data_IF_598538198052
#
_entry.id   IF_598538198052
#
_cell.length_a   1.000
_cell.length_b   1.000
_cell.length_c   1.000
_cell.angle_alpha   90.00
_cell.angle_beta   90.00
_cell.angle_gamma   90.00
#
_symmetry.space_group_name_H-M   'P 1'
#
loop_
_entity.id
_entity.type
_entity.pdbx_description
1 polymer ?
#
# COMPACT_ATOMS: atom_id res chain seq x y z
N UNK A 1 -0.11 6.66 -15.82
CA UNK A 1 0.29 6.98 -14.32
C UNK A 1 1.28 5.65 -14.17
N UNK A 2 2.48 5.88 -12.87
CA UNK A 2 3.39 5.33 -12.90
C UNK A 2 2.82 4.30 -11.81
N UNK A 3 2.77 2.62 -11.65
CA UNK A 3 2.26 2.06 -10.61
C UNK A 3 3.02 2.53 -9.36
N UNK A 4 1.96 2.72 -8.11
CA UNK A 4 2.80 3.41 -7.00
C UNK A 4 2.68 5.02 -6.93
N UNK A 5 2.48 5.68 -7.95
CA UNK A 5 1.88 6.71 -7.77
C UNK A 5 0.55 7.18 -7.42
N UNK A 6 0.51 8.30 -6.60
CA UNK A 6 -0.72 9.16 -6.29
C UNK A 6 -1.81 9.68 -7.68
N UNK A 7 -3.03 9.15 -7.44
CA UNK A 7 -3.69 9.76 -8.40
C UNK A 7 -4.26 10.91 -8.28
N UNK A 8 -4.27 11.84 -7.02
CA UNK A 8 -4.10 13.14 -6.36
C UNK A 8 -3.74 14.03 -7.36
N UNK A 9 -2.30 13.49 -7.22
CA UNK A 9 -1.82 15.06 -8.67
C UNK A 9 -1.58 14.42 -10.30
N UNK A 10 -2.13 13.02 -10.53
CA UNK A 10 -2.84 13.36 -11.96
C UNK A 10 -4.09 14.13 -12.15
N UNK A 11 -4.88 13.57 -11.11
CA UNK A 11 -6.48 14.76 -10.96
C UNK A 11 -5.92 15.63 -11.06
N UNK A 12 -4.97 16.58 -10.24
CA UNK A 12 -4.83 17.76 -9.83
C UNK A 12 -4.35 18.25 -11.42
N UNK A 13 -3.49 17.65 -12.40
CA UNK A 13 -2.80 18.02 -13.76
C UNK A 13 -4.12 17.74 -14.68
N UNK A 14 -5.02 16.68 -14.80
CA UNK A 14 -6.08 16.78 -15.93
C UNK A 14 -6.88 17.69 -15.44
N UNK A 15 -7.40 18.40 -14.56
CA UNK A 15 -8.40 19.35 -14.41
C UNK A 15 -7.73 21.00 -14.93
N UNK A 16 -6.11 20.90 -14.36
CA UNK A 16 -5.91 21.87 -15.16
C UNK A 16 -5.08 21.97 -16.69
N UNK A 17 -5.27 20.81 -16.84
CA UNK A 17 -5.31 20.52 -18.84
C UNK A 17 -6.70 20.90 -19.25
N UNK A 18 -7.61 20.44 -18.49
CA UNK A 18 -9.18 20.59 -18.97
C UNK A 18 -9.84 21.77 -19.05
N UNK A 19 -9.37 22.87 -18.01
CA UNK A 19 -9.35 24.10 -17.80
C UNK A 19 -8.79 24.92 -19.16
N UNK A 20 -7.60 24.56 -19.57
CA UNK A 20 -7.20 24.97 -20.61
C UNK A 20 -7.95 24.61 -21.77
N UNK A 21 -8.24 23.25 -22.52
CA UNK A 21 -9.05 23.05 -23.39
C UNK A 21 -10.44 23.39 -23.48
N UNK A 22 -10.95 23.93 -22.82
CA UNK A 22 -11.94 24.64 -23.23
C UNK A 22 -13.31 23.49 -23.22
N UNK A 23 -13.56 23.03 -24.54
CA UNK A 23 -14.69 22.50 -25.16
C UNK A 23 -14.86 20.95 -25.39
N UNK A 24 -14.69 20.52 -24.08
CA UNK A 24 -14.55 18.96 -24.94
C UNK A 24 -15.63 18.32 -24.01
N UNK A 25 -16.39 17.37 -24.68
CA UNK A 25 -17.53 16.76 -23.96
C UNK A 25 -17.19 15.91 -22.90
N UNK A 26 -17.92 15.72 -21.77
CA UNK A 26 -17.68 15.12 -20.20
C UNK A 26 -17.51 13.69 -20.65
N UNK A 27 -18.07 13.42 -21.86
CA UNK A 27 -17.86 11.33 -22.17
C UNK A 27 -16.93 11.38 -22.25
N UNK A 28 -15.99 12.55 -23.59
CA UNK A 28 -14.64 12.06 -23.66
C UNK A 28 -13.76 12.60 -22.51
N UNK A 29 -14.29 13.36 -21.80
CA UNK A 29 -13.23 13.70 -20.14
C UNK A 29 -13.28 12.24 -19.75
N UNK A 30 -13.97 12.01 -19.43
CA UNK A 30 -14.53 10.32 -18.78
C UNK A 30 -13.50 9.54 -19.49
N UNK A 31 -13.73 9.10 -20.97
CA UNK A 31 -12.76 8.25 -21.41
C UNK A 31 -11.34 8.44 -21.22
N UNK A 32 -11.43 9.68 -21.48
CA UNK A 32 -9.79 10.42 -21.25
C UNK A 32 -8.90 9.77 -19.85
N UNK A 33 -9.74 9.84 -19.40
CA UNK A 33 -9.12 10.21 -17.46
C UNK A 33 -9.24 8.41 -17.28
N UNK A 34 -9.75 7.42 -17.94
CA UNK A 34 -9.74 6.49 -16.94
C UNK A 34 -8.45 5.92 -18.47
N UNK A 35 -8.12 5.87 -19.13
CA UNK A 35 -6.45 5.74 -19.71
C UNK A 35 -5.37 6.82 -18.92
N UNK A 36 -5.61 7.29 -18.40
CA UNK A 36 -4.32 7.79 -17.29
C UNK A 36 -4.00 7.17 -16.14
N UNK A 37 -5.55 6.08 -15.70
CA UNK A 37 -5.37 5.40 -14.24
C UNK A 37 -4.72 3.96 -14.56
N UNK A 38 -4.17 3.71 -13.57
CA UNK A 38 -3.56 2.29 -13.30
C UNK A 38 -4.20 1.01 -13.71
N UNK A 39 -3.64 -0.08 -14.11
CA UNK A 39 -4.22 -0.88 -14.20
C UNK A 39 -5.53 -1.76 -12.88
N UNK A 40 -4.55 -1.14 -11.72
CA UNK A 40 -5.11 -1.61 -10.72
C UNK A 40 -6.56 -0.81 -10.23
N UNK A 41 -6.30 0.44 -10.29
CA UNK A 41 -7.29 1.86 -9.79
C UNK A 41 -9.05 1.02 -11.23
N UNK A 42 -8.33 0.92 -12.67
CA UNK A 42 -9.66 0.89 -13.31
C UNK A 42 -10.20 -0.78 -12.82
N UNK A 43 -9.67 -1.75 -12.36
CA UNK A 43 -10.22 -2.79 -11.69
C UNK A 43 -11.44 -2.54 -10.73
N UNK A 44 -11.08 -1.63 -9.83
CA UNK A 44 -11.31 -1.65 -8.09
C UNK A 44 -12.80 -0.66 -9.00
N UNK A 45 -12.52 0.57 -9.90
CA UNK A 45 -13.81 1.34 -10.60
C UNK A 45 -14.54 0.07 -10.97
N UNK A 46 -14.22 -1.29 -11.73
CA UNK A 46 -15.07 -2.23 -12.26
C UNK A 46 -16.21 -2.38 -11.68
N UNK A 47 -15.66 -2.90 -10.07
CA UNK A 47 -16.00 -3.88 -9.02
C UNK A 47 -16.26 -2.87 -8.28
N UNK A 48 -16.25 -1.49 -8.02
CA UNK A 48 -17.34 -0.41 -7.46
C UNK A 48 -18.68 -0.42 -7.83
N UNK A 49 -19.32 -0.64 -6.42
CA UNK A 49 -21.11 -0.63 -6.43
C UNK A 49 -21.99 0.81 -7.47
N UNK A 50 -20.97 1.75 -6.92
CA UNK A 50 -21.68 3.25 -7.31
C UNK A 50 -21.23 3.02 -8.80
N UNK A 51 -22.50 3.35 -9.38
CA UNK A 51 -22.66 4.76 -10.70
C UNK A 51 -21.47 5.77 -11.03
N UNK A 52 -21.33 5.40 -11.97
CA UNK A 52 -20.14 6.68 -12.26
C UNK A 52 -21.06 7.77 -13.67
N UNK A 53 -21.47 8.70 -13.21
CA UNK A 53 -22.69 9.50 -14.07
C UNK A 53 -21.63 10.71 -14.73
N UNK A 54 -20.92 11.03 -13.59
CA UNK A 54 -20.12 12.37 -14.05
C UNK A 54 -18.44 12.30 -14.17
N UNK A 55 -18.18 13.01 -14.77
CA UNK A 55 -16.26 12.68 -14.57
C UNK A 55 -15.93 13.39 -13.13
N UNK A 56 -16.45 14.31 -12.36
CA UNK A 56 -16.62 14.46 -10.68
C UNK A 56 -16.93 12.75 -9.75
N UNK A 57 -17.53 12.23 -10.33
CA UNK A 57 -18.08 11.14 -9.95
C UNK A 57 -16.68 10.10 -10.07
N UNK A 58 -15.87 10.03 -11.22
CA UNK A 58 -15.10 9.21 -11.21
C UNK A 58 -14.41 9.89 -10.65
N UNK A 59 -13.48 11.08 -10.50
CA UNK A 59 -12.17 11.49 -9.75
C UNK A 59 -12.66 11.25 -8.48
N UNK A 60 -13.57 11.30 -7.77
CA UNK A 60 -13.99 11.43 -6.38
C UNK A 60 -13.25 10.25 -6.04
N UNK A 61 -14.49 8.80 -6.88
CA UNK A 61 -14.24 7.86 -6.38
C UNK A 61 -12.73 7.13 -6.76
N UNK A 62 -12.07 7.27 -7.33
CA UNK A 62 -10.60 6.67 -8.08
C UNK A 62 -10.16 7.33 -6.58
N UNK A 63 -10.15 8.36 -6.40
CA UNK A 63 -9.36 9.44 -5.10
C UNK A 63 -9.17 8.59 -4.01
N UNK A 64 -10.61 8.34 -3.56
CA UNK A 64 -11.22 7.33 -2.69
C UNK A 64 -10.46 5.94 -2.51
N UNK A 65 -10.11 5.69 -3.20
CA UNK A 65 -9.76 3.64 -3.74
C UNK A 65 -7.98 3.58 -3.54
N UNK A 66 -7.92 4.85 -4.39
CA UNK A 66 -6.31 5.07 -4.52
C UNK A 66 -5.72 5.28 -2.28
N UNK A 67 -6.96 6.46 -2.00
CA UNK A 67 -6.41 6.59 -0.71
C UNK A 67 -6.31 5.45 0.13
N UNK A 68 -7.45 4.65 0.13
CA UNK A 68 -7.78 3.54 1.11
C UNK A 68 -6.77 2.36 0.72
N UNK A 69 -6.00 2.31 -0.53
CA UNK A 69 -4.93 1.14 -0.94
C UNK A 69 -3.71 1.65 0.07
N UNK A 70 -3.39 2.85 -0.54
CA UNK A 70 -1.86 3.84 0.06
C UNK A 70 -2.21 3.87 1.80
N UNK A 71 -3.27 3.99 2.72
CA UNK A 71 -3.39 3.65 3.91
C UNK A 71 -3.70 2.23 4.80
N UNK A 72 -3.93 1.27 3.87
CA UNK A 72 -3.52 -0.22 3.90
C UNK A 72 -2.37 0.03 3.32
N UNK A 73 -1.47 0.07 2.64
CA UNK A 73 0.13 -0.33 2.65
C UNK A 73 0.56 0.31 3.69
N UNK A 74 0.31 1.15 4.28
CA UNK A 74 1.00 1.77 5.26
C UNK A 74 0.96 1.10 6.42
N UNK A 75 -0.60 0.85 6.68
CA UNK A 75 -0.84 -0.10 8.12
C UNK A 75 -0.11 -1.60 7.88
N UNK A 76 0.38 -2.06 6.92
CA UNK A 76 1.22 -3.21 6.39
C UNK A 76 2.03 -3.52 6.81
N UNK A 77 2.88 -2.53 6.58
CA UNK A 77 4.67 -1.80 6.48
C UNK A 77 4.83 -1.45 8.19
N UNK A 78 3.62 -0.79 8.40
CA UNK A 78 4.00 -0.40 10.03
C UNK A 78 4.22 -1.53 11.03
N UNK A 79 3.18 -2.67 10.68
CA UNK A 79 3.08 -3.91 11.18
C UNK A 79 4.28 -4.57 11.30
N UNK A 80 4.42 -4.72 9.96
CA UNK A 80 6.20 -5.52 9.93
C UNK A 80 7.03 -5.36 10.98
N UNK A 81 7.10 -3.49 11.38
CA UNK A 81 8.29 -3.29 12.51
C UNK A 81 7.74 -4.19 13.78
N UNK A 82 6.74 -4.45 13.87
CA UNK A 82 6.05 -5.15 15.83
C UNK A 82 6.17 -6.96 15.49
N UNK A 83 7.88 -7.19 14.94
CA UNK A 83 8.02 -8.70 15.43
C UNK A 83 7.81 -8.69 17.37
N UNK A 84 7.06 -9.26 17.70
CA UNK A 84 7.06 -9.44 18.96
C UNK A 84 8.49 -10.62 19.32
N UNK A 85 9.51 -9.57 19.68
CA UNK A 85 10.86 -10.29 20.11
C UNK A 85 10.40 -11.01 21.50
N UNK A 86 9.98 -12.43 21.77
CA UNK A 86 9.66 -12.91 22.81
C UNK A 86 10.94 -13.32 23.38
N UNK A 87 11.96 -12.20 24.00
CA UNK A 87 13.17 -12.16 24.58
C UNK A 87 12.95 -13.52 25.43
N UNK A 88 13.96 -14.67 25.34
CA UNK A 88 14.07 -15.45 26.36
C UNK A 88 14.58 -15.17 27.76
N UNK A 89 13.32 -15.01 28.82
CA UNK A 89 13.60 -14.64 29.80
C UNK A 89 14.13 -16.21 30.93
N UNK A 90 15.00 -16.08 31.38
CA UNK A 90 15.73 -17.72 31.84
C UNK A 90 14.83 -17.67 33.12
N UNK A 91 13.70 -18.69 33.57
CA UNK A 91 13.60 -19.08 34.67
C UNK A 91 14.40 -19.77 35.64
N UNK A 92 14.55 -19.40 36.50
CA UNK A 92 15.87 -20.07 37.60
C UNK A 92 15.34 -20.88 38.49
N UNK A 93 15.84 -21.94 38.58
CA UNK A 93 15.35 -23.23 39.93
C UNK A 93 16.99 -23.86 40.01
N UNK A 94 17.19 -24.17 41.51
CA UNK A 94 18.90 -24.13 41.50
C UNK A 94 19.28 -25.47 42.03
N UNK A 95 20.24 -26.31 42.29
CA UNK A 95 21.54 -27.02 42.58
C UNK A 95 21.32 -28.71 42.15
N UNK A 96 22.18 -29.00 41.94
CA UNK A 96 23.06 -29.88 42.77
C UNK A 96 24.34 -30.39 41.46
N UNK A 97 26.01 -30.10 42.16
CA UNK A 97 27.01 -30.81 41.65
C UNK A 97 27.09 -32.21 42.46
N UNK A 98 27.66 -33.22 41.27
CA UNK A 98 29.33 -33.28 41.70
C UNK A 98 29.70 -34.16 40.49
N UNK A 99 30.89 -33.10 39.98
CA UNK A 99 31.89 -34.00 40.16
C UNK A 99 32.40 -35.15 38.64
N UNK A 100 32.82 -35.15 38.11
CA UNK A 100 34.41 -35.24 37.63
C UNK A 100 34.79 -35.26 36.15
N UNK A 101 36.58 -35.10 35.87
CA UNK A 101 36.89 -35.61 35.00
C UNK A 101 37.51 -35.59 33.64
N UNK A 102 38.36 -34.81 33.34
CA UNK A 102 39.31 -35.23 32.69
C UNK A 102 39.17 -35.24 30.49
N UNK A 103 40.12 -34.01 30.30
CA UNK A 103 40.57 -34.29 28.80
C UNK A 103 40.36 -34.53 27.58
N UNK A 104 40.65 -34.02 26.41
CA UNK A 104 42.18 -33.58 25.81
C UNK A 104 41.78 -32.60 25.05
N UNK A 105 42.85 -31.86 25.47
CA UNK A 105 43.58 -30.95 23.33
C UNK A 105 43.53 -31.91 22.26
N UNK A 106 42.86 -31.80 21.19
CA UNK A 106 43.92 -31.64 19.99
C UNK A 106 43.83 -30.81 18.73
N UNK A 107 44.56 -29.81 18.71
CA UNK A 107 45.14 -28.95 17.19
C UNK A 107 45.26 -30.49 16.27
N UNK A 108 45.10 -29.45 15.35
CA UNK A 108 45.85 -28.80 14.20
C UNK A 108 44.69 -28.15 13.43
#
# INVERSE_FOLDING_TARGET
>A
MKEGGHVSLYIADFRSLVSRIGDCSERALIHHSRKGFTARNLDQLASHPSRIDSLQDLMDITLELDTRYHERQFEKSHHQEKKPESSKSNSSHPQNFPSSSQKKKKNF
#
